data_IF_233359724402
#
_entry.id   IF_233359724402
#
_cell.length_a   1.000
_cell.length_b   1.000
_cell.length_c   1.000
_cell.angle_alpha   90.00
_cell.angle_beta   90.00
_cell.angle_gamma   90.00
#
_symmetry.space_group_name_H-M   'P 1'
#
loop_
_entity.id
_entity.type
_entity.pdbx_description
1 polymer ?
#
# COMPACT_ATOMS: atom_id res chain seq x y z
N UNK A 1 -17.54 6.65 12.23
CA UNK A 1 -16.88 5.73 11.11
C UNK A 1 -17.62 4.65 11.26
N UNK A 2 -17.02 4.05 10.22
CA UNK A 2 -17.86 2.73 9.44
C UNK A 2 -17.71 1.41 10.46
N UNK A 3 -17.95 1.11 11.13
CA UNK A 3 -17.89 -0.53 12.19
C UNK A 3 -18.29 -1.07 11.75
N UNK A 4 -17.18 -2.10 11.22
CA UNK A 4 -17.85 -3.85 11.14
C UNK A 4 -18.17 -4.78 12.45
N UNK A 5 -18.81 -3.85 13.38
CA UNK A 5 -19.27 -4.40 14.81
C UNK A 5 -20.53 -5.62 14.56
N UNK A 6 -21.21 -4.48 13.51
CA UNK A 6 -22.78 -5.25 13.51
C UNK A 6 -22.88 -6.05 12.41
N UNK A 7 -22.05 -6.63 11.22
CA UNK A 7 -22.20 -7.42 10.63
C UNK A 7 -21.28 -8.94 11.17
N UNK A 8 -20.17 -8.81 11.69
CA UNK A 8 -19.47 -9.51 13.15
C UNK A 8 -20.63 -10.14 13.54
N UNK A 9 -21.60 -9.47 14.46
CA UNK A 9 -22.41 -10.11 15.09
C UNK A 9 -23.14 -10.13 14.55
N UNK A 10 -23.50 -9.97 13.37
CA UNK A 10 -24.56 -10.63 12.80
C UNK A 10 -23.91 -12.41 12.30
N UNK A 11 -22.83 -12.18 12.41
CA UNK A 11 -22.09 -14.04 11.51
C UNK A 11 -21.64 -13.93 10.32
N UNK A 12 -22.31 -12.75 9.32
CA UNK A 12 -21.76 -12.32 8.10
C UNK A 12 -20.25 -11.91 7.80
N UNK A 13 -19.69 -11.56 8.55
CA UNK A 13 -17.91 -11.54 8.63
C UNK A 13 -17.52 -12.13 10.10
N UNK A 14 -16.54 -13.08 9.33
CA UNK A 14 -16.07 -13.81 10.76
C UNK A 14 -14.54 -12.99 10.30
N UNK A 15 -13.72 -12.47 11.60
CA UNK A 15 -12.40 -12.34 11.83
C UNK A 15 -11.61 -13.97 11.93
N UNK A 16 -10.72 -13.97 11.33
CA UNK A 16 -9.58 -15.18 11.79
C UNK A 16 -8.38 -14.23 12.32
N UNK A 17 -7.66 -14.87 13.70
CA UNK A 17 -6.59 -14.33 13.80
C UNK A 17 -5.37 -14.89 12.87
N UNK A 18 -4.46 -13.85 12.50
CA UNK A 18 -3.59 -14.74 12.38
C UNK A 18 -3.07 -14.56 10.54
N UNK A 19 -1.41 -14.97 9.98
CA UNK A 19 -1.96 -14.79 8.59
C UNK A 19 -2.41 -16.02 8.30
N UNK A 20 -2.56 -16.31 6.39
CA UNK A 20 -2.77 -17.61 5.81
C UNK A 20 -0.83 -18.52 5.77
N UNK A 21 -1.34 -19.54 6.17
CA UNK A 21 -0.34 -20.22 6.27
C UNK A 21 -0.16 -21.07 5.09
N UNK A 22 -1.24 -21.48 4.36
CA UNK A 22 -1.22 -21.99 3.06
C UNK A 22 -2.25 -21.77 2.61
N UNK A 23 -2.58 -22.10 0.69
CA UNK A 23 -3.63 -22.53 -0.24
C UNK A 23 -3.31 -23.32 -0.49
N UNK A 24 -4.77 -24.26 -0.36
CA UNK A 24 -4.43 -25.42 -1.36
C UNK A 24 -5.38 -25.10 -2.82
N UNK A 25 -6.21 -26.61 -2.92
CA UNK A 25 -6.63 -26.01 -4.76
C UNK A 25 -8.18 -25.30 -4.38
N UNK A 26 -8.86 -25.91 -2.96
CA UNK A 26 -10.21 -25.32 -2.32
C UNK A 26 -10.25 -24.85 -1.07
N UNK A 27 -8.92 -24.96 -1.01
CA UNK A 27 -9.68 -24.42 1.20
C UNK A 27 -8.21 -23.71 1.19
N UNK A 28 -7.97 -23.48 2.03
CA UNK A 28 -7.05 -22.56 2.94
C UNK A 28 -6.80 -22.46 4.44
N UNK A 29 -5.41 -22.96 4.80
CA UNK A 29 -4.83 -23.30 6.47
C UNK A 29 -4.63 -21.54 6.63
N UNK A 30 -5.43 -21.79 8.00
CA UNK A 30 -4.94 -20.19 8.63
C UNK A 30 -3.70 -20.24 9.42
N UNK A 31 -3.30 -19.44 10.16
CA UNK A 31 -1.99 -19.63 11.04
C UNK A 31 -2.12 -20.61 12.32
N UNK A 32 -3.46 -20.68 12.55
CA UNK A 32 -4.11 -21.12 14.08
C UNK A 32 -3.84 -23.09 13.69
N UNK A 33 -3.50 -23.37 12.12
CA UNK A 33 -3.60 -24.89 11.51
C UNK A 33 -4.74 -25.18 10.87
N UNK A 34 -6.52 -24.21 11.50
CA UNK A 34 -7.30 -24.37 11.09
C UNK A 34 -7.27 -24.65 9.25
N UNK A 35 -8.06 -25.17 8.86
CA UNK A 35 -8.48 -25.05 7.30
C UNK A 35 -10.18 -25.24 7.18
N UNK A 36 -10.52 -24.08 5.65
CA UNK A 36 -11.98 -24.10 5.45
C UNK A 36 -11.51 -23.98 3.95
N UNK A 37 -12.95 -25.00 3.30
CA UNK A 37 -13.62 -24.26 2.33
C UNK A 37 -13.49 -22.92 1.60
N UNK A 38 -12.50 -22.59 0.33
CA UNK A 38 -12.91 -20.59 0.47
C UNK A 38 -13.13 -21.05 -1.43
N UNK A 39 -14.39 -20.67 -1.40
CA UNK A 39 -14.43 -20.23 -3.25
C UNK A 39 -13.46 -19.13 -3.94
N UNK A 40 -13.05 -17.90 -3.58
CA UNK A 40 -12.96 -16.71 -3.66
C UNK A 40 -11.78 -15.85 -2.85
N UNK A 41 -10.53 -16.16 -3.08
CA UNK A 41 -9.29 -14.93 -2.17
C UNK A 41 -9.64 -14.09 -3.01
N UNK A 42 -9.49 -12.42 -2.30
CA UNK A 42 -9.64 -11.43 -2.86
C UNK A 42 -8.23 -10.95 -1.70
N UNK A 43 -7.07 -10.48 -2.47
CA UNK A 43 -6.34 -9.66 -2.27
C UNK A 43 -6.22 -8.40 -1.98
N UNK A 44 -7.02 -7.23 -0.90
CA UNK A 44 -6.71 -6.16 -0.66
C UNK A 44 -5.57 -5.83 0.47
N UNK A 45 -4.38 -6.14 0.16
CA UNK A 45 -2.77 -6.19 0.58
C UNK A 45 -2.10 -5.07 0.14
N UNK A 46 -2.85 -4.25 -0.34
CA UNK A 46 -2.23 -2.48 -0.92
C UNK A 46 -1.25 -2.29 -1.90
N UNK A 47 -0.66 -1.63 -2.65
CA UNK A 47 -0.33 -1.18 -3.49
C UNK A 47 1.28 -1.09 -3.15
N UNK A 48 2.09 -1.13 -4.63
CA UNK A 48 3.94 -0.86 -4.83
C UNK A 48 3.60 0.73 -5.57
N UNK A 49 4.94 1.68 -5.37
CA UNK A 49 5.41 2.50 -6.19
C UNK A 49 5.79 1.49 -7.22
N UNK A 50 5.52 2.53 -8.39
CA UNK A 50 6.95 2.12 -9.33
C UNK A 50 6.73 3.23 -10.24
N UNK A 51 7.57 3.57 -11.07
CA UNK A 51 7.80 4.85 -11.98
C UNK A 51 8.59 4.56 -13.08
N UNK A 52 7.86 3.74 -14.00
CA UNK A 52 8.95 2.75 -14.98
C UNK A 52 9.47 3.50 -16.18
N UNK A 53 9.73 5.22 -16.03
CA UNK A 53 9.92 5.96 -17.15
C UNK A 53 11.17 6.62 -16.78
N UNK A 54 12.03 5.87 -15.73
CA UNK A 54 13.32 6.82 -14.90
C UNK A 54 13.72 4.90 -14.59
N UNK A 55 15.14 5.26 -15.69
CA UNK A 55 15.80 4.63 -15.35
C UNK A 55 16.51 4.05 -13.82
N UNK A 56 16.55 2.32 -13.10
CA UNK A 56 17.00 2.61 -11.82
C UNK A 56 18.43 2.32 -12.37
N UNK A 57 19.47 2.67 -13.54
CA UNK A 57 20.83 2.82 -13.63
C UNK A 57 21.10 4.65 -13.49
N UNK A 58 20.18 5.15 -13.86
CA UNK A 58 20.21 6.89 -13.81
C UNK A 58 20.31 7.04 -11.72
N UNK A 59 20.11 6.06 -11.21
CA UNK A 59 20.03 6.26 -9.37
C UNK A 59 19.36 7.63 -9.32
N UNK A 60 18.57 7.95 -9.85
CA UNK A 60 17.85 8.97 -9.24
C UNK A 60 16.64 8.57 -8.18
N UNK A 61 16.30 7.60 -8.31
CA UNK A 61 15.11 6.93 -7.07
C UNK A 61 15.62 5.65 -6.13
N UNK A 62 15.64 5.71 -5.16
CA UNK A 62 15.56 4.36 -4.40
C UNK A 62 14.51 3.71 -4.05
N UNK A 63 14.05 2.29 -4.28
CA UNK A 63 12.95 1.84 -3.17
C UNK A 63 13.31 1.14 -2.33
N UNK A 64 12.53 1.64 -1.09
CA UNK A 64 12.89 0.59 -0.01
C UNK A 64 12.56 -0.68 -0.44
N UNK A 65 12.87 -1.71 0.82
CA UNK A 65 12.69 -3.66 1.05
C UNK A 65 11.05 -3.54 0.34
N UNK A 66 9.83 -2.89 0.59
CA UNK A 66 8.67 -3.69 0.53
C UNK A 66 7.92 -2.74 -1.27
N UNK A 67 8.98 -1.48 -1.41
CA UNK A 67 8.15 -0.72 -2.70
C UNK A 67 7.00 0.14 -2.12
N UNK A 68 7.01 0.47 -1.16
CA UNK A 68 6.15 1.08 -0.29
C UNK A 68 6.16 2.63 -0.53
N UNK A 69 7.59 3.02 -0.63
CA UNK A 69 8.19 4.21 -0.76
C UNK A 69 9.75 4.28 -1.59
N UNK A 70 9.95 5.56 -2.28
CA UNK A 70 10.98 5.48 -2.84
C UNK A 70 11.54 7.38 -2.37
N UNK A 71 12.96 7.15 -2.86
CA UNK A 71 13.67 8.37 -2.47
C UNK A 71 15.02 8.53 -2.57
N UNK A 72 16.24 9.02 -2.23
CA UNK A 72 16.21 9.92 -1.58
C UNK A 72 15.17 11.74 -1.81
N UNK A 73 14.33 11.75 -1.08
CA UNK A 73 13.38 12.86 -1.64
C UNK A 73 13.63 14.29 -0.38
N UNK A 74 14.15 15.06 -0.51
CA UNK A 74 13.46 16.32 0.27
C UNK A 74 11.84 16.82 0.16
N UNK A 75 11.67 17.14 1.47
CA UNK A 75 9.95 17.01 1.83
C UNK A 75 9.18 15.85 1.57
N UNK A 76 9.36 14.70 0.56
CA UNK A 76 8.75 13.79 -0.11
C UNK A 76 8.33 14.12 -1.29
N UNK A 77 8.98 14.97 -1.96
CA UNK A 77 9.25 15.68 -3.41
C UNK A 77 9.96 16.02 -4.18
N UNK A 78 11.28 16.59 -3.64
CA UNK A 78 12.32 17.26 -4.86
C UNK A 78 13.64 15.97 -4.46
N UNK A 79 13.67 15.44 -5.46
CA UNK A 79 14.80 14.27 -6.04
C UNK A 79 16.02 15.19 -4.90
N UNK A 80 16.75 14.41 -4.75
CA UNK A 80 18.32 14.93 -3.85
C UNK A 80 19.12 14.69 -5.13
N UNK A 81 19.16 13.47 -5.75
CA UNK A 81 20.14 12.96 -7.11
C UNK A 81 19.76 13.96 -8.26
N UNK A 82 18.51 14.28 -8.44
CA UNK A 82 18.32 15.71 -9.98
C UNK A 82 17.41 16.52 -9.18
N UNK A 83 17.94 17.78 -9.24
CA UNK A 83 17.14 18.84 -8.60
C UNK A 83 16.05 19.10 -9.48
N UNK A 84 15.84 18.94 -10.83
CA UNK A 84 15.11 19.15 -11.94
C UNK A 84 13.82 18.49 -11.73
N UNK A 85 14.03 17.22 -10.96
CA UNK A 85 12.66 16.29 -10.88
C UNK A 85 12.07 16.61 -9.56
N UNK A 86 10.75 16.55 -9.49
CA UNK A 86 10.09 16.90 -8.47
C UNK A 86 9.00 15.82 -8.54
N UNK A 87 8.75 14.83 -7.45
CA UNK A 87 7.44 14.34 -7.53
C UNK A 87 6.77 14.49 -6.21
N UNK A 88 5.21 14.74 -7.06
CA UNK A 88 3.93 15.16 -6.56
C UNK A 88 3.29 13.96 -6.46
N UNK A 89 2.62 14.28 -4.96
CA UNK A 89 1.27 13.56 -3.99
C UNK A 89 1.98 12.34 -3.63
N UNK A 90 3.41 11.69 -3.49
CA UNK A 90 3.74 10.95 -2.40
C UNK A 90 3.66 11.06 -1.28
N UNK A 91 2.00 10.67 -0.49
CA UNK A 91 1.60 11.37 0.74
C UNK A 91 0.60 10.09 0.57
N UNK A 92 0.79 9.54 2.18
CA UNK A 92 -0.20 8.48 2.52
C UNK A 92 -1.26 8.60 3.28
N UNK A 93 -2.24 10.42 3.22
CA UNK A 93 -3.37 10.90 4.38
C UNK A 93 -4.60 11.26 3.27
N UNK A 94 -5.58 10.02 3.05
CA UNK A 94 -6.36 10.65 2.38
C UNK A 94 -7.31 11.33 2.69
N UNK A 95 -7.44 12.33 3.93
CA UNK A 95 -8.27 12.96 4.70
C UNK A 95 -8.14 14.34 4.25
N UNK A 96 -6.96 15.05 3.95
CA UNK A 96 -6.65 15.75 3.24
C UNK A 96 -5.71 15.78 1.88
N UNK A 97 -5.99 15.01 1.24
CA UNK A 97 -5.06 15.02 0.05
C UNK A 97 -5.06 16.11 -1.04
N UNK A 98 -6.06 16.66 -1.84
CA UNK A 98 -6.24 17.70 -2.21
C UNK A 98 -5.64 19.09 -1.45
N UNK A 99 -5.59 19.41 -0.47
CA UNK A 99 -4.77 20.12 -0.06
C UNK A 99 -3.37 20.45 0.07
N UNK A 100 -3.08 19.07 0.41
CA UNK A 100 -2.00 18.47 0.55
C UNK A 100 -1.36 18.80 -1.32
N UNK A 101 -1.95 18.24 -2.23
CA UNK A 101 -1.47 18.28 -3.29
C UNK A 101 -0.92 19.74 -4.06
N UNK A 102 -2.38 20.71 -3.79
CA UNK A 102 -2.47 22.24 -3.66
C UNK A 102 -1.03 22.87 -3.21
N UNK A 103 -0.63 22.43 -2.24
CA UNK A 103 0.47 22.96 -1.36
C UNK A 103 1.75 22.36 -2.29
N UNK A 104 1.56 20.93 -2.36
CA UNK A 104 2.96 20.89 -3.36
C UNK A 104 3.14 20.66 -4.27
N UNK A 105 2.34 21.45 -4.92
CA UNK A 105 2.41 21.95 -6.23
C UNK A 105 2.55 23.79 -6.66
N UNK A 106 2.21 24.03 -5.36
CA UNK A 106 2.60 25.60 -5.10
C UNK A 106 4.23 25.81 -4.68
N UNK A 107 4.87 24.34 -4.07
CA UNK A 107 6.25 24.64 -3.60
C UNK A 107 7.10 24.48 -4.26
N UNK A 108 6.68 23.45 -5.73
CA UNK A 108 7.52 23.14 -7.01
C UNK A 108 7.66 24.32 -7.81
#
# INVERSE_FOLDING_TARGET
>A
EKSFTDVIQAGSLEFKSGNISSIHKNSVIFGDGSEEQIDVIIYATGYKFVVPFIDPADGIIEFDDKGKYFGPLYKKMFSINEPNIIFVGLIAKLSTILGFFERQCMLA
#
